data_IF_412093823195
#
_entry.id   IF_412093823195
#
_cell.length_a   1.000
_cell.length_b   1.000
_cell.length_c   1.000
_cell.angle_alpha   90.00
_cell.angle_beta   90.00
_cell.angle_gamma   90.00
#
_symmetry.space_group_name_H-M   'P 1'
#
loop_
_entity.id
_entity.type
_entity.pdbx_description
1 polymer ?
#
# COMPACT_ATOMS: atom_id res chain seq x y z
N UNK A 1 -8.10 0.54 -26.26
CA UNK A 1 -8.74 2.02 -26.04
C UNK A 1 -8.06 2.01 -24.71
N UNK A 2 -7.21 3.25 -24.87
CA UNK A 2 -6.44 3.86 -23.99
C UNK A 2 -7.30 4.34 -22.65
N UNK A 3 -7.42 3.63 -21.40
CA UNK A 3 -8.69 3.93 -20.51
C UNK A 3 -7.96 5.42 -20.04
N UNK A 4 -7.18 5.96 -20.04
CA UNK A 4 -6.75 7.45 -19.47
C UNK A 4 -7.20 8.53 -20.46
N UNK A 5 -7.57 8.07 -21.56
CA UNK A 5 -8.30 9.23 -22.37
C UNK A 5 -9.82 9.23 -22.37
N UNK A 6 -10.51 8.36 -21.74
CA UNK A 6 -11.54 8.50 -21.12
C UNK A 6 -12.43 9.98 -19.95
N UNK A 7 -12.85 10.57 -21.20
CA UNK A 7 -13.14 11.90 -20.48
C UNK A 7 -12.98 12.47 -19.04
N UNK A 8 -13.88 11.81 -18.05
CA UNK A 8 -13.72 11.93 -16.82
C UNK A 8 -12.36 11.41 -15.90
N UNK A 9 -11.87 10.60 -16.69
CA UNK A 9 -10.25 9.92 -15.99
C UNK A 9 -9.35 11.24 -16.71
N UNK A 10 -9.61 11.34 -17.72
CA UNK A 10 -8.39 12.36 -18.19
C UNK A 10 -8.73 13.16 -17.49
N UNK A 11 -9.74 14.25 -17.30
CA UNK A 11 -10.16 15.39 -16.70
C UNK A 11 -9.33 15.63 -15.45
N UNK A 12 -10.12 14.17 -14.41
CA UNK A 12 -9.13 14.37 -13.30
C UNK A 12 -8.02 14.02 -13.22
N UNK A 13 -6.67 13.48 -14.15
CA UNK A 13 -5.13 13.00 -14.14
C UNK A 13 -4.98 14.62 -14.54
N UNK A 14 -5.24 15.16 -15.56
CA UNK A 14 -5.42 16.78 -15.99
C UNK A 14 -5.10 17.85 -14.57
N UNK A 15 -6.44 17.39 -13.85
CA UNK A 15 -6.40 18.08 -12.72
C UNK A 15 -5.00 18.03 -11.50
N UNK A 16 -4.57 16.89 -11.63
CA UNK A 16 -4.29 16.30 -10.44
C UNK A 16 -2.76 16.71 -11.28
N UNK A 17 -2.15 16.73 -12.21
CA UNK A 17 -1.09 16.95 -13.13
C UNK A 17 -0.73 18.96 -12.73
N UNK A 18 -2.22 19.15 -13.25
CA UNK A 18 -1.89 20.50 -13.22
C UNK A 18 -1.58 21.29 -11.74
N UNK A 19 -2.52 20.62 -10.85
CA UNK A 19 -1.99 21.00 -9.41
C UNK A 19 -0.71 20.43 -8.80
N UNK A 20 0.19 19.59 -9.28
CA UNK A 20 1.63 18.57 -8.87
C UNK A 20 2.42 20.58 -9.71
N UNK A 21 2.22 20.91 -10.75
CA UNK A 21 3.29 22.03 -11.65
C UNK A 21 2.64 22.88 -10.60
N UNK A 22 1.23 23.61 -10.51
CA UNK A 22 0.90 24.63 -9.89
C UNK A 22 1.60 24.71 -8.26
N UNK A 23 1.40 23.60 -7.94
CA UNK A 23 2.50 23.36 -6.13
C UNK A 23 3.80 23.66 -6.32
N UNK A 24 4.28 22.82 -7.22
CA UNK A 24 6.22 23.32 -7.92
C UNK A 24 6.04 24.84 -7.95
N UNK A 25 5.68 25.36 -8.91
CA UNK A 25 5.70 26.71 -9.44
C UNK A 25 5.53 27.42 -8.35
N UNK A 26 4.42 27.10 -6.93
CA UNK A 26 4.93 28.21 -6.04
C UNK A 26 5.89 27.82 -5.20
N UNK A 27 6.09 26.62 -5.07
CA UNK A 27 7.53 25.96 -4.15
C UNK A 27 8.88 26.73 -4.34
N UNK A 28 8.91 26.59 -5.88
CA UNK A 28 9.96 27.09 -6.49
C UNK A 28 10.83 28.33 -6.08
N UNK A 29 10.38 29.69 -5.59
CA UNK A 29 11.54 30.39 -4.89
C UNK A 29 11.74 30.37 -3.61
N UNK A 30 10.96 29.10 -3.07
CA UNK A 30 11.71 28.58 -1.22
C UNK A 30 12.49 27.42 -1.36
N UNK A 31 11.93 26.76 -2.35
CA UNK A 31 12.69 25.18 -2.38
C UNK A 31 13.92 24.80 -3.11
N UNK A 32 13.90 25.48 -4.36
CA UNK A 32 14.53 25.93 -5.92
C UNK A 32 14.67 24.57 -6.68
N UNK A 33 15.73 23.76 -6.84
CA UNK A 33 15.55 22.43 -7.17
C UNK A 33 14.25 21.13 -6.50
N UNK A 34 14.45 21.64 -5.30
CA UNK A 34 13.59 20.46 -4.79
C UNK A 34 12.20 21.11 -4.52
N UNK A 35 11.52 21.74 -5.31
CA UNK A 35 10.37 22.35 -5.77
C UNK A 35 9.30 21.47 -6.12
N UNK A 36 9.79 20.69 -7.43
CA UNK A 36 9.22 19.86 -7.90
C UNK A 36 8.95 18.55 -7.70
N UNK A 37 9.82 17.87 -6.48
CA UNK A 37 9.99 17.05 -5.72
C UNK A 37 8.65 17.02 -4.47
N UNK A 38 9.21 18.25 -3.86
CA UNK A 38 8.13 18.57 -2.43
C UNK A 38 6.52 18.44 -3.30
N UNK A 39 6.30 19.16 -4.48
CA UNK A 39 5.03 19.31 -4.82
C UNK A 39 4.33 17.35 -4.70
N UNK A 40 5.19 16.63 -5.63
CA UNK A 40 4.47 15.13 -5.43
C UNK A 40 4.47 14.83 -4.33
N UNK A 41 5.16 14.95 -3.36
CA UNK A 41 5.32 14.72 -1.83
C UNK A 41 4.08 15.25 -1.02
N UNK A 42 3.89 16.38 -1.41
CA UNK A 42 2.44 17.49 -0.98
C UNK A 42 1.26 16.69 -1.48
N UNK A 43 1.33 16.71 -3.02
CA UNK A 43 -0.06 16.44 -3.06
C UNK A 43 -0.53 14.86 -2.73
N UNK A 44 0.71 13.82 -2.90
CA UNK A 44 0.45 12.45 -1.89
C UNK A 44 0.02 12.57 -0.42
N UNK A 45 0.70 13.58 0.06
CA UNK A 45 -0.10 13.91 1.48
C UNK A 45 -1.30 14.31 1.62
N UNK A 46 -1.72 15.18 0.76
CA UNK A 46 -3.20 15.94 0.19
C UNK A 46 -4.09 14.71 0.10
N UNK A 47 -3.81 14.13 -0.95
CA UNK A 47 -4.65 12.80 -1.32
C UNK A 47 -4.76 11.51 0.10
N UNK A 48 -3.29 11.49 0.31
CA UNK A 48 -4.06 10.11 1.59
C UNK A 48 -4.49 10.87 3.04
N UNK A 49 -4.69 12.33 3.16
CA UNK A 49 -5.60 12.95 3.92
C UNK A 49 -6.96 12.90 3.68
N UNK A 50 -7.63 12.93 2.08
CA UNK A 50 -8.57 12.88 1.91
C UNK A 50 -9.19 11.07 1.84
N UNK A 51 -8.21 10.22 1.75
CA UNK A 51 -8.28 8.94 2.32
C UNK A 51 -8.63 8.36 3.64
N UNK A 52 -7.82 9.36 4.56
CA UNK A 52 -8.00 9.11 5.81
C UNK A 52 -9.58 8.26 6.68
N UNK A 53 -11.01 8.48 5.83
CA UNK A 53 -12.16 7.86 5.93
C UNK A 53 -12.02 6.16 5.85
N UNK A 54 -11.48 6.43 4.39
CA UNK A 54 -10.87 4.57 4.13
C UNK A 54 -10.24 3.75 5.37
N UNK A 55 -9.23 4.73 5.24
CA UNK A 55 -8.23 4.32 6.35
C UNK A 55 -8.91 3.38 7.75
N UNK A 56 -9.60 4.81 8.25
CA UNK A 56 -10.48 4.40 9.10
C UNK A 56 -11.34 3.05 9.10
N UNK A 57 -12.23 2.95 8.10
CA UNK A 57 -12.87 1.53 8.01
C UNK A 57 -12.13 0.25 7.72
N UNK A 58 -10.40 0.59 7.37
CA UNK A 58 -9.61 -0.33 6.79
C UNK A 58 -9.37 -1.07 8.53
N UNK A 59 -9.49 0.02 9.10
CA UNK A 59 -8.73 -0.46 10.68
C UNK A 59 -9.49 -0.85 11.53
N UNK A 60 -10.83 -0.51 11.84
CA UNK A 60 -11.83 -1.07 12.18
C UNK A 60 -11.96 -2.37 11.46
N UNK A 61 -11.80 -2.70 10.71
CA UNK A 61 -12.34 -4.18 9.94
C UNK A 61 -11.04 -4.84 10.21
N UNK A 62 -9.93 -4.58 10.35
CA UNK A 62 -9.16 -5.34 10.94
C UNK A 62 -9.04 -5.75 12.44
N UNK A 63 -9.21 -4.73 13.19
CA UNK A 63 -9.78 -4.74 15.07
C UNK A 63 -11.13 -5.65 14.95
N UNK A 64 -12.06 -5.63 14.16
CA UNK A 64 -13.20 -6.80 14.45
C UNK A 64 -12.54 -8.14 14.06
N UNK A 65 -11.89 -8.05 13.04
CA UNK A 65 -11.17 -9.86 12.95
C UNK A 65 -10.22 -10.11 13.48
N UNK A 66 -9.69 -9.59 14.54
CA UNK A 66 -8.96 -10.01 15.27
C UNK A 66 -10.00 -10.47 16.43
N UNK A 67 -11.18 -10.03 17.01
CA UNK A 67 -11.98 -9.70 17.53
C UNK A 67 -12.22 -10.93 17.75
N UNK A 68 -12.93 -11.52 16.81
CA UNK A 68 -13.86 -12.88 15.63
C UNK A 68 -12.45 -13.98 15.39
N UNK A 69 -11.63 -13.91 15.19
CA UNK A 69 -9.87 -15.01 15.31
C UNK A 69 -10.16 -15.72 16.17
N UNK A 70 -10.60 -16.13 17.52
CA UNK A 70 -10.30 -16.92 18.70
C UNK A 70 -11.96 -17.96 18.45
N UNK A 71 -13.10 -16.94 17.88
CA UNK A 71 -14.01 -17.77 18.13
C UNK A 71 -13.99 -18.33 16.56
N UNK A 72 -13.07 -18.08 15.55
CA UNK A 72 -13.08 -18.68 13.94
C UNK A 72 -12.06 -19.77 14.42
N UNK A 73 -11.17 -19.86 15.37
CA UNK A 73 -10.27 -21.09 15.82
C UNK A 73 -10.95 -22.14 16.60
N UNK A 74 -12.02 -21.68 16.96
CA UNK A 74 -12.55 -22.75 17.96
C UNK A 74 -13.77 -23.90 17.40
N UNK A 75 -14.44 -22.39 16.01
CA UNK A 75 -15.45 -22.97 15.47
C UNK A 75 -14.51 -24.19 14.10
N UNK A 76 -13.51 -23.87 13.74
CA UNK A 76 -12.62 -24.46 12.87
C UNK A 76 -11.60 -25.88 13.53
N UNK A 77 -11.75 -25.79 14.88
CA UNK A 77 -10.96 -27.28 15.65
C UNK A 77 -12.98 -28.04 16.03
N UNK A 78 -13.69 -27.10 16.52
CA UNK A 78 -14.79 -28.08 16.69
C UNK A 78 -15.91 -28.86 15.13
N UNK A 79 -15.13 -27.87 14.28
CA UNK A 79 -16.05 -28.77 12.85
C UNK A 79 -14.79 -29.02 11.72
N UNK A 80 -13.55 -29.76 12.24
CA UNK A 80 -12.50 -30.05 11.34
C UNK A 80 -12.75 -30.87 10.33
N UNK A 81 -13.23 -32.22 10.67
CA UNK A 81 -13.59 -33.19 9.46
C UNK A 81 -15.23 -32.82 8.72
N UNK A 82 -15.70 -31.45 9.16
CA UNK A 82 -17.16 -31.13 8.69
C UNK A 82 -17.28 -30.23 7.98
N UNK A 83 -16.84 -29.85 6.69
CA UNK A 83 -16.87 -28.52 5.70
C UNK A 83 -17.58 -27.80 5.55
N UNK A 84 -19.04 -28.44 4.94
CA UNK A 84 -20.19 -27.34 5.13
C UNK A 84 -20.43 -27.28 6.17
N UNK A 85 -20.71 -27.96 7.47
CA UNK A 85 -21.16 -27.57 8.66
C UNK A 85 -20.16 -26.43 9.48
N UNK A 86 -18.93 -26.37 9.31
CA UNK A 86 -17.97 -25.45 9.44
C UNK A 86 -18.42 -23.72 8.35
N UNK A 87 -18.76 -23.78 7.46
CA UNK A 87 -19.19 -23.34 6.28
C UNK A 87 -20.90 -22.39 6.81
N UNK A 88 -21.76 -23.00 7.36
CA UNK A 88 -22.67 -22.58 8.23
C UNK A 88 -22.53 -22.32 9.74
N UNK A 89 -21.38 -22.19 10.49
CA UNK A 89 -21.50 -21.67 11.61
C UNK A 89 -20.60 -20.64 11.26
N UNK A 90 -19.34 -20.60 10.23
CA UNK A 90 -18.36 -19.53 9.83
C UNK A 90 -19.73 -18.05 9.58
N UNK A 91 -20.74 -18.72 8.66
CA UNK A 91 -21.72 -17.38 7.96
C UNK A 91 -22.49 -17.22 9.37
N UNK A 92 -23.03 -17.87 10.10
CA UNK A 92 -23.88 -17.86 11.39
C UNK A 92 -23.31 -16.68 12.03
N UNK A 93 -21.94 -17.02 12.78
CA UNK A 93 -20.89 -16.45 13.82
C UNK A 93 -20.75 -14.75 12.79
N UNK A 94 -20.46 -14.71 11.78
CA UNK A 94 -20.89 -13.49 10.95
C UNK A 94 -21.76 -12.90 11.22
N UNK A 95 -22.95 -13.21 10.83
CA UNK A 95 -24.61 -12.60 10.89
C UNK A 95 -24.44 -12.50 12.31
N UNK A 96 -24.57 -13.19 13.51
CA UNK A 96 -24.53 -12.52 14.56
C UNK A 96 -23.83 -12.04 15.09
N UNK A 97 -22.84 -11.64 14.42
CA UNK A 97 -22.10 -10.48 15.12
C UNK A 97 -21.52 -9.35 14.00
N UNK A 98 -22.67 -9.46 13.56
CA UNK A 98 -23.39 -8.08 12.22
C UNK A 98 -22.32 -7.98 11.73
N UNK A 99 -21.13 -8.54 11.21
CA UNK A 99 -20.07 -8.26 10.36
C UNK A 99 -20.27 -9.20 9.08
N UNK A 100 -20.16 -8.14 7.94
CA UNK A 100 -19.94 -8.45 6.77
C UNK A 100 -18.49 -9.66 6.08
N UNK A 101 -17.73 -10.50 5.51
CA UNK A 101 -17.01 -10.89 5.19
C UNK A 101 -15.81 -10.05 4.65
N UNK A 102 -16.29 -9.44 3.37
CA UNK A 102 -16.62 -8.34 2.87
C UNK A 102 -15.82 -6.94 3.44
N UNK A 103 -15.98 -6.89 3.88
CA UNK A 103 -16.36 -5.52 4.81
C UNK A 103 -14.59 -4.99 4.88
N UNK A 104 -13.66 -6.32 4.94
CA UNK A 104 -12.00 -5.70 4.89
C UNK A 104 -11.49 -5.65 3.29
N UNK A 105 -12.93 -6.14 2.62
CA UNK A 105 -11.55 -5.41 1.12
C UNK A 105 -12.51 -4.12 0.24
N UNK A 106 -13.58 -3.97 0.30
CA UNK A 106 -14.44 -2.97 0.20
C UNK A 106 -13.77 -1.23 0.47
N UNK A 107 -13.34 -1.37 1.20
CA UNK A 107 -12.49 0.19 1.59
C UNK A 107 -11.20 -0.13 0.48
N UNK A 108 -10.42 -1.04 0.28
CA UNK A 108 -9.14 -1.26 -0.80
C UNK A 108 -9.66 -1.27 -2.08
N UNK A 109 -10.82 -1.70 -2.24
CA UNK A 109 -11.73 -1.39 -3.74
C UNK A 109 -12.18 0.37 -4.06
N UNK A 110 -12.33 0.67 -3.20
CA UNK A 110 -12.28 1.69 -3.28
C UNK A 110 -11.32 3.17 -3.50
N UNK A 111 -10.59 2.49 -2.88
CA UNK A 111 -9.20 3.32 -2.98
C UNK A 111 -8.37 3.19 -4.39
N UNK A 112 -8.95 2.10 -5.25
CA UNK A 112 -8.34 1.50 -6.24
C UNK A 112 -8.05 2.61 -7.08
N UNK A 113 -9.63 3.89 -7.58
CA UNK A 113 -9.44 4.75 -8.71
C UNK A 113 -8.23 5.43 -8.37
N UNK A 114 -7.80 6.17 -6.89
CA UNK A 114 -7.60 6.83 -6.86
C UNK A 114 -5.90 6.28 -6.79
N UNK A 115 -5.62 5.60 -6.62
CA UNK A 115 -3.93 5.20 -6.84
C UNK A 115 -3.89 4.97 -8.18
N UNK A 116 -4.84 4.26 -9.04
CA UNK A 116 -4.77 4.22 -10.31
C UNK A 116 -3.89 5.16 -11.42
N UNK A 117 -4.77 6.48 -10.63
CA UNK A 117 -4.64 8.21 -11.11
C UNK A 117 -2.78 8.31 -10.87
N UNK A 118 -2.78 8.71 -9.51
CA UNK A 118 -1.25 8.69 -9.00
C UNK A 118 -0.06 7.88 -9.65
N UNK A 119 -0.69 7.27 -10.12
CA UNK A 119 0.17 5.90 -10.30
C UNK A 119 0.19 6.50 -12.32
N UNK A 120 -0.85 7.03 -12.59
CA UNK A 120 -0.53 7.09 -13.52
C UNK A 120 0.06 8.50 -14.19
N UNK A 121 0.02 9.22 -13.33
CA UNK A 121 0.40 10.42 -13.31
C UNK A 121 2.31 10.34 -13.63
N UNK A 122 2.66 9.36 -12.47
CA UNK A 122 4.28 9.53 -12.36
C UNK A 122 4.91 8.15 -13.18
N UNK A 123 3.76 7.59 -14.08
CA UNK A 123 4.43 6.57 -14.22
C UNK A 123 4.62 6.52 -15.94
N UNK A 124 3.31 7.42 -16.65
CA UNK A 124 2.69 7.71 -18.47
C UNK A 124 3.39 8.34 -18.58
N UNK A 125 4.69 8.39 -19.58
CA UNK A 125 5.04 9.55 -20.31
C UNK A 125 3.60 10.56 -20.93
N UNK A 126 2.87 9.94 -21.19
CA UNK A 126 1.60 10.94 -21.62
C UNK A 126 0.39 10.85 -21.13
N UNK A 127 0.06 11.73 -20.62
CA UNK A 127 -1.45 11.92 -20.40
C UNK A 127 -2.52 13.42 -21.20
N UNK A 128 -3.81 12.08 -20.54
CA UNK A 128 -4.86 12.83 -21.41
C UNK A 128 -4.71 13.69 -23.02
N UNK A 129 -3.48 12.82 -23.97
CA UNK A 129 -3.21 12.94 -24.89
C UNK A 129 -2.10 14.25 -25.31
N UNK A 130 -1.88 14.60 -24.05
CA UNK A 130 -0.28 15.55 -24.11
C UNK A 130 0.98 14.77 -23.07
N UNK A 131 2.07 15.07 -23.93
CA UNK A 131 3.13 14.91 -23.26
C UNK A 131 3.16 15.26 -21.43
N UNK A 132 3.77 14.36 -20.52
CA UNK A 132 4.15 14.58 -19.33
C UNK A 132 5.58 15.16 -19.17
N UNK A 133 4.93 16.73 -19.01
CA UNK A 133 6.41 17.63 -18.44
C UNK A 133 6.59 17.19 -16.68
N UNK A 134 5.95 16.02 -16.28
CA UNK A 134 6.70 16.14 -14.92
C UNK A 134 7.59 15.23 -14.91
N UNK A 135 7.51 14.33 -15.71
CA UNK A 135 8.92 13.21 -15.54
C UNK A 135 10.00 13.87 -16.74
N UNK A 136 10.01 14.95 -17.12
CA UNK A 136 10.86 15.85 -17.45
C UNK A 136 11.39 16.22 -16.13
N UNK A 137 11.17 16.71 -15.31
CA UNK A 137 11.65 17.66 -13.95
C UNK A 137 12.84 16.85 -13.47
N UNK A 138 13.32 17.81 -12.88
CA UNK A 138 15.11 17.10 -12.32
C UNK A 138 14.94 17.51 -10.99
N UNK A 139 15.60 16.34 -9.79
CA UNK A 139 16.20 16.63 -8.72
C UNK A 139 17.34 16.54 -8.24
N UNK A 140 18.29 17.16 -7.97
CA UNK A 140 19.84 16.79 -8.25
C UNK A 140 20.43 16.44 -9.51
N UNK A 141 19.96 16.85 -10.20
CA UNK A 141 20.17 16.62 -11.92
C UNK A 141 19.40 15.17 -11.71
N UNK A 142 18.61 14.48 -11.40
CA UNK A 142 17.85 13.02 -11.87
C UNK A 142 16.55 13.31 -12.08
N UNK A 143 16.33 13.26 -13.65
CA UNK A 143 15.23 12.91 -14.21
C UNK A 143 14.29 12.25 -13.67
N UNK A 144 12.70 12.85 -13.13
CA UNK A 144 11.57 12.29 -12.78
C UNK A 144 11.03 11.08 -13.24
N UNK A 145 11.04 10.88 -14.60
CA UNK A 145 11.44 10.07 -15.81
C UNK A 145 12.20 8.40 -15.71
N UNK A 146 13.21 9.06 -15.14
CA UNK A 146 14.35 7.81 -14.66
C UNK A 146 14.30 6.88 -13.91
N UNK A 147 14.78 5.99 -13.89
CA UNK A 147 14.58 4.81 -12.87
C UNK A 147 16.43 4.56 -12.22
N UNK A 148 16.46 3.19 -11.18
CA UNK A 148 17.55 3.48 -10.80
C UNK A 148 18.65 2.66 -11.98
N UNK A 149 18.22 1.47 -13.08
CA UNK A 149 19.21 1.51 -13.63
C UNK A 149 20.03 2.48 -14.44
N UNK A 150 19.12 4.04 -15.31
CA UNK A 150 19.29 4.94 -15.57
C UNK A 150 19.98 5.68 -15.31
N UNK A 151 19.79 5.57 -13.17
CA UNK A 151 20.93 6.39 -12.49
C UNK A 151 22.03 5.08 -12.20
N UNK A 152 22.25 4.49 -12.74
CA UNK A 152 23.30 3.73 -12.34
C UNK A 152 25.11 3.98 -13.60
N UNK A 153 24.42 4.32 -15.09
CA UNK A 153 24.96 5.29 -16.02
C UNK A 153 25.61 6.49 -15.96
N UNK A 154 24.54 7.08 -14.60
CA UNK A 154 25.39 8.62 -14.10
C UNK A 154 26.28 8.93 -13.32
N UNK A 155 26.58 9.82 -12.69
CA UNK A 155 27.94 10.56 -11.84
C UNK A 155 26.98 9.87 -10.36
N UNK A 156 28.17 8.72 -9.09
CA UNK A 156 28.17 8.33 -8.40
C UNK A 156 26.92 9.20 -7.14
N UNK A 157 27.37 10.67 -7.41
CA UNK A 157 26.38 11.18 -5.94
C UNK A 157 24.62 10.86 -6.32
N UNK A 158 24.38 10.95 -7.58
CA UNK A 158 22.70 10.53 -8.01
C UNK A 158 22.58 8.95 -7.80
N UNK A 159 23.63 8.09 -7.74
CA UNK A 159 23.13 6.49 -7.30
C UNK A 159 22.86 6.81 -5.92
N UNK A 160 23.74 7.17 -5.13
CA UNK A 160 23.65 7.22 -3.84
C UNK A 160 21.93 8.07 -3.68
N UNK A 161 21.36 9.28 -4.05
CA UNK A 161 20.59 9.43 -3.28
C UNK A 161 19.16 8.61 -3.74
N UNK A 162 19.14 8.06 -5.17
CA UNK A 162 18.51 6.55 -5.49
C UNK A 162 18.28 5.84 -4.63
N UNK A 163 19.51 5.30 -4.26
CA UNK A 163 19.71 3.90 -3.34
C UNK A 163 19.41 4.05 -2.24
N UNK A 164 19.49 5.64 -1.59
CA UNK A 164 18.97 6.15 -0.59
C UNK A 164 17.29 6.12 0.07
N UNK A 165 16.74 7.07 -0.97
CA UNK A 165 15.40 6.88 -1.09
C UNK A 165 15.04 5.58 -1.27
N UNK A 166 15.52 4.59 -2.10
CA UNK A 166 15.20 3.02 -1.70
C UNK A 166 15.06 2.18 -0.57
N UNK A 167 16.19 2.82 0.37
CA UNK A 167 16.31 1.87 1.42
C UNK A 167 15.51 2.82 2.99
N UNK A 168 14.95 4.15 2.45
CA UNK A 168 13.70 5.04 3.32
C UNK A 168 12.94 4.06 2.87
N UNK A 169 12.48 3.73 1.63
CA UNK A 169 10.92 2.79 1.45
C UNK A 169 11.46 1.54 1.97
N UNK A 170 12.97 0.74 2.55
CA UNK A 170 12.47 -0.92 2.04
C UNK A 170 12.56 -0.74 3.86
N UNK A 171 12.66 0.58 4.39
CA UNK A 171 12.94 0.88 6.04
C UNK A 171 11.32 0.78 6.39
N UNK A 172 10.55 1.80 6.04
CA UNK A 172 8.93 1.98 5.93
C UNK A 172 8.07 0.99 5.66
N UNK A 173 8.93 0.23 4.33
CA UNK A 173 7.89 -1.58 4.42
C UNK A 173 8.32 -2.50 5.87
N UNK A 174 9.59 -2.56 6.52
CA UNK A 174 9.84 -3.34 7.09
C UNK A 174 9.00 -3.07 8.24
N UNK A 175 9.34 -1.49 8.74
CA UNK A 175 8.16 -1.08 10.20
C UNK A 175 7.00 -1.68 9.84
N UNK A 176 6.21 -1.75 8.70
CA UNK A 176 5.02 -1.59 9.19
C UNK A 176 4.71 -3.10 8.42
N UNK A 177 5.76 -4.29 8.14
CA UNK A 177 5.42 -5.25 8.05
C UNK A 177 5.89 -5.77 9.47
N UNK A 178 6.40 -5.57 10.40
CA UNK A 178 6.84 -5.72 11.58
C UNK A 178 5.77 -5.35 12.42
N UNK A 179 4.68 -4.16 12.23
CA UNK A 179 4.03 -3.45 13.17
C UNK A 179 2.65 -4.30 12.60
N UNK A 180 2.57 -5.07 11.29
CA UNK A 180 1.09 -5.47 11.34
C UNK A 180 1.65 -7.00 11.77
N UNK A 181 2.42 -7.43 11.87
CA UNK A 181 2.40 -9.17 12.26
C UNK A 181 2.64 -8.85 13.69
N UNK A 182 3.43 -7.77 14.84
CA UNK A 182 3.06 -7.54 16.30
C UNK A 182 1.11 -7.43 16.31
N UNK A 183 1.20 -6.61 15.39
CA UNK A 183 -0.50 -6.08 15.36
C UNK A 183 -1.21 -7.73 15.10
N UNK A 184 -1.16 -8.47 14.52
CA UNK A 184 -1.84 -9.82 13.53
C UNK A 184 -2.10 -10.64 14.77
N UNK A 185 -0.95 -11.01 15.95
CA UNK A 185 -0.79 -12.09 16.57
C UNK A 185 -0.24 -13.27 15.56
N UNK A 186 0.95 -13.80 17.08
CA UNK A 186 1.97 -14.65 16.13
C UNK A 186 1.12 -15.45 15.39
N UNK A 187 1.65 -15.50 13.98
CA UNK A 187 1.25 -16.67 12.76
C UNK A 187 1.07 -17.78 13.65
N UNK A 188 2.30 -18.29 14.52
CA UNK A 188 2.27 -19.33 15.71
C UNK A 188 0.91 -20.00 15.93
N UNK A 189 0.18 -18.74 16.72
CA UNK A 189 -1.25 -18.97 17.09
C UNK A 189 -1.98 -19.73 15.83
N UNK A 190 -2.03 -19.56 14.43
CA UNK A 190 -2.72 -19.77 13.53
C UNK A 190 -1.86 -21.29 13.09
N UNK A 191 -1.08 -21.48 13.05
CA UNK A 191 -0.12 -22.98 13.17
C UNK A 191 -0.68 -23.79 14.11
N UNK A 192 -0.37 -23.15 15.31
CA UNK A 192 -0.62 -24.01 16.30
C UNK A 192 -2.14 -24.59 16.48
N UNK A 193 -3.27 -23.85 15.90
CA UNK A 193 -4.57 -24.03 15.40
C UNK A 193 -4.99 -25.25 14.58
N UNK A 194 -3.86 -25.28 13.56
CA UNK A 194 -3.80 -26.06 12.50
C UNK A 194 -3.67 -27.19 12.71
N UNK A 195 -2.49 -27.22 13.64
CA UNK A 195 -1.82 -28.38 13.90
C UNK A 195 -2.82 -29.45 15.33
N UNK A 196 -3.43 -28.41 16.22
CA UNK A 196 -4.41 -29.25 16.83
C UNK A 196 -5.93 -29.24 16.10
N UNK A 197 -5.86 -29.15 15.15
CA UNK A 197 -7.20 -29.59 14.53
C UNK A 197 -6.77 -30.37 13.80
N UNK A 198 -5.66 -31.28 13.40
CA UNK A 198 -5.11 -32.83 12.77
C UNK A 198 -5.03 -32.44 11.38
N UNK A 199 -4.76 -31.11 10.91
CA UNK A 199 -4.65 -31.02 9.66
C UNK A 199 -3.86 -31.85 9.14
N UNK A 200 -4.00 -32.28 7.77
CA UNK A 200 -2.85 -33.62 7.03
C UNK A 200 -1.65 -32.52 6.88
N UNK A 201 -0.09 -33.60 7.05
CA UNK A 201 0.80 -32.88 6.64
C UNK A 201 1.46 -32.02 5.80
N UNK A 202 0.59 -32.51 4.47
CA UNK A 202 0.84 -31.89 3.51
C UNK A 202 0.11 -30.14 3.54
N UNK A 203 -1.09 -30.64 3.91
CA UNK A 203 -1.50 -28.85 4.49
C UNK A 203 -0.98 -28.20 4.79
N UNK A 204 -0.35 -28.62 5.97
CA UNK A 204 0.48 -27.86 6.65
C UNK A 204 2.23 -27.18 6.04
N UNK A 205 2.65 -27.75 5.39
CA UNK A 205 3.55 -27.79 4.48
C UNK A 205 3.49 -26.62 3.74
N UNK A 206 2.26 -26.56 3.13
CA UNK A 206 1.86 -25.45 1.81
C UNK A 206 1.23 -24.52 2.62
N UNK A 207 1.01 -24.38 3.84
CA UNK A 207 0.62 -22.83 4.11
C UNK A 207 2.15 -22.65 4.92
N UNK A 208 2.83 -23.96 5.34
CA UNK A 208 4.27 -22.72 5.44
C UNK A 208 5.08 -22.33 4.19
N UNK A 209 4.56 -22.88 3.16
CA UNK A 209 5.08 -22.74 2.03
C UNK A 209 4.62 -21.06 1.38
N UNK A 210 2.99 -20.79 1.44
CA UNK A 210 2.65 -19.82 1.85
C UNK A 210 2.93 -18.48 2.55
N UNK A 211 3.05 -18.91 3.62
CA UNK A 211 3.98 -18.42 4.65
C UNK A 211 4.89 -17.71 4.42
N UNK A 212 5.93 -18.51 4.05
CA UNK A 212 6.85 -17.85 3.03
C UNK A 212 6.99 -17.09 2.18
N UNK A 213 6.55 -17.09 1.42
CA UNK A 213 5.92 -16.25 0.20
C UNK A 213 5.16 -14.80 0.56
N UNK A 214 4.54 -14.91 1.45
CA UNK A 214 4.11 -13.93 2.46
C UNK A 214 4.97 -12.95 2.78
N UNK A 215 5.90 -13.41 3.09
CA UNK A 215 7.34 -12.66 4.26
C UNK A 215 7.88 -11.69 2.76
N UNK A 216 8.29 -12.28 1.80
CA UNK A 216 8.61 -11.17 0.97
C UNK A 216 7.69 -10.21 0.09
N UNK A 217 6.34 -10.67 -0.01
CA UNK A 217 5.44 -10.22 -0.84
C UNK A 217 5.31 -8.30 -0.65
N UNK A 218 5.46 -7.87 0.78
CA UNK A 218 5.59 -6.22 1.07
C UNK A 218 7.31 -5.67 0.13
N UNK A 219 8.41 -6.32 -0.23
CA UNK A 219 9.21 -6.20 -0.67
C UNK A 219 9.12 -5.96 -2.17
N UNK A 220 8.29 -6.68 -2.58
CA UNK A 220 8.20 -6.48 -4.14
C UNK A 220 8.11 -4.83 -4.33
N UNK A 221 7.11 -4.18 -3.94
CA UNK A 221 6.88 -2.77 -3.94
C UNK A 221 8.38 -2.08 -3.89
N UNK A 222 9.44 -2.23 -3.32
CA UNK A 222 11.03 -2.14 -3.67
C UNK A 222 11.23 -2.36 -4.72
N UNK A 223 11.10 -3.34 -4.75
CA UNK A 223 12.02 -3.31 -6.64
C UNK A 223 11.17 -2.99 -7.31
N UNK A 224 9.97 -2.97 -7.39
CA UNK A 224 8.90 -2.19 -7.96
C UNK A 224 9.18 -0.54 -8.53
N UNK A 225 9.62 -0.26 -7.17
CA UNK A 225 10.16 1.02 -7.32
C UNK A 225 11.53 1.44 -7.59
N UNK A 226 12.25 0.28 -7.70
CA UNK A 226 13.82 0.71 -8.11
C UNK A 226 13.70 0.84 -9.86
N UNK A 227 12.49 -0.08 -10.60
CA UNK A 227 12.37 -0.19 -12.16
C UNK A 227 11.61 0.84 -12.30
N UNK A 228 10.63 1.30 -11.24
CA UNK A 228 9.52 2.64 -11.83
C UNK A 228 10.78 3.78 -11.98
N UNK A 229 9.63 4.67 -12.51
CA UNK A 229 10.44 6.35 -12.28
C UNK A 229 10.58 6.89 -11.30
N UNK A 230 11.50 7.56 -11.08
CA UNK A 230 12.06 8.25 -9.49
C UNK A 230 10.39 9.24 -9.09
N UNK A 231 9.89 9.77 -9.56
CA UNK A 231 8.71 10.51 -9.18
C UNK A 231 7.77 9.22 -8.76
N UNK A 232 7.49 8.28 -9.02
CA UNK A 232 6.61 7.05 -8.52
C UNK A 232 7.36 6.52 -7.19
N UNK A 233 8.96 6.10 -7.51
CA UNK A 233 9.38 5.94 -6.18
C UNK A 233 9.58 6.86 -4.77
N UNK A 234 9.42 8.27 -5.19
CA UNK A 234 9.34 9.34 -4.19
C UNK A 234 8.09 9.05 -3.88
N UNK A 235 6.82 9.19 -4.30
CA UNK A 235 5.68 8.68 -4.51
C UNK A 235 5.42 7.27 -2.82
N UNK A 236 5.80 6.65 -3.54
CA UNK A 236 5.94 5.14 -2.84
C UNK A 236 6.48 5.34 -1.11
N UNK A 237 7.66 6.32 -1.63
CA UNK A 237 8.74 6.18 -0.01
C UNK A 237 7.48 7.37 0.68
N UNK A 238 6.88 8.41 0.82
CA UNK A 238 5.93 9.52 0.83
C UNK A 238 4.80 8.82 1.45
N UNK A 239 4.10 7.63 0.65
CA UNK A 239 2.85 6.76 0.30
C UNK A 239 3.21 5.82 1.91
N UNK A 240 4.68 4.94 1.65
CA UNK A 240 4.94 4.12 2.66
C UNK A 240 5.15 4.85 4.41
N UNK A 241 5.25 5.97 4.30
CA UNK A 241 5.66 6.77 5.41
C UNK A 241 4.75 7.16 6.34
N UNK A 242 4.12 7.61 5.63
CA UNK A 242 2.44 8.41 6.09
C UNK A 242 1.40 6.86 6.34
N UNK A 243 1.62 5.90 5.55
CA UNK A 243 0.78 4.51 5.99
C UNK A 243 1.30 3.86 7.34
N UNK A 244 2.55 4.28 7.73
CA UNK A 244 3.46 3.68 9.14
C UNK A 244 2.76 4.47 10.02
N UNK A 245 2.95 5.42 9.61
CA UNK A 245 2.11 6.64 10.66
C UNK A 245 0.89 6.73 11.08
N UNK A 246 0.51 6.96 10.68
CA UNK A 246 -1.62 6.73 9.86
C UNK A 246 -2.08 5.18 10.70
N UNK A 247 -1.57 3.86 10.79
CA UNK A 247 -2.09 3.39 11.27
C UNK A 247 -1.61 3.08 12.40
N UNK A 248 0.03 3.95 12.51
CA UNK A 248 0.46 3.64 14.13
C UNK A 248 -0.59 4.31 15.16
N UNK A 249 -0.99 5.75 14.62
CA UNK A 249 -2.40 6.14 15.57
C UNK A 249 -3.73 5.95 15.25
N UNK A 250 -4.14 5.40 14.04
CA UNK A 250 -5.27 5.24 14.15
C UNK A 250 -5.77 3.60 15.09
N UNK A 251 -4.61 2.83 14.98
CA UNK A 251 -4.65 1.61 15.96
C UNK A 251 -4.46 2.12 17.64
N UNK A 252 -4.06 3.17 17.77
CA UNK A 252 -4.18 3.44 19.27
C UNK A 252 -5.35 3.96 19.59
N UNK A 253 -5.58 4.89 18.75
CA UNK A 253 -7.53 5.85 18.92
C UNK A 253 -8.53 4.58 18.88
N UNK A 254 -8.85 3.70 17.82
CA UNK A 254 -9.81 3.14 17.74
C UNK A 254 -9.87 1.57 18.97
N UNK A 255 -8.59 1.67 19.52
CA UNK A 255 -8.10 0.61 20.59
C UNK A 255 -8.58 1.42 22.00
N UNK A 256 -8.36 2.65 22.23
CA UNK A 256 -9.19 3.26 23.19
C UNK A 256 -10.37 3.71 23.25
N UNK A 257 -11.25 3.93 22.48
CA UNK A 257 -12.29 4.15 22.01
C UNK A 257 -13.24 2.81 22.06
#
# INVERSE_FOLDING_TARGET
>A
MDISTFPPIATVLDALYNLVLGIGAVAQPFAGDAAPMLAIMLLTVLVRMALVPVSVSQVRAEVTRRRLTPAIAALRAKYAKKPEALQKALTRLYTSEKVSPLAGILPTLAQAPVLSAIYALFVHPQLAGHANVLLTQTFLGIPFGSNLFAALGVAFPQVLVVVGLLAVLAVAVELTRRANLRWAGSAATATAAATAAGAPADSLAGAAAIASIARFLPFITVLFAAIAPFAAAIYLVTSAVWTLGERAVLRRVIRAA
#
